data_IF_315925239223
#
_entry.id   IF_315925239223
#
_cell.length_a   1.000
_cell.length_b   1.000
_cell.length_c   1.000
_cell.angle_alpha   90.00
_cell.angle_beta   90.00
_cell.angle_gamma   90.00
#
_symmetry.space_group_name_H-M   'P 1'
#
loop_
_entity.id
_entity.type
_entity.pdbx_description
1 polymer ?
#
# COMPACT_ATOMS: atom_id res chain seq x y z
N UNK A 1 12.48 29.06 2.58
CA UNK A 1 12.59 27.61 3.59
C UNK A 1 12.04 26.77 3.07
N UNK A 2 12.75 25.60 2.91
CA UNK A 2 12.77 24.15 2.66
C UNK A 2 12.69 22.99 3.89
N UNK A 3 11.41 23.12 4.16
CA UNK A 3 11.33 21.72 5.45
C UNK A 3 11.38 20.38 4.77
N UNK A 4 12.31 19.47 5.70
CA UNK A 4 12.45 18.42 5.45
C UNK A 4 12.10 17.64 6.58
N UNK A 5 11.39 16.68 6.74
CA UNK A 5 10.85 15.65 7.88
C UNK A 5 11.11 14.40 7.48
N UNK A 6 11.58 13.40 8.38
CA UNK A 6 11.21 11.93 7.77
C UNK A 6 11.13 11.20 9.47
N UNK A 7 10.23 10.74 9.65
CA UNK A 7 10.46 10.16 10.65
C UNK A 7 9.90 8.38 10.58
N UNK A 8 10.57 7.43 11.53
CA UNK A 8 10.20 6.48 11.42
C UNK A 8 10.07 5.23 12.52
N UNK A 9 9.02 4.33 12.23
CA UNK A 9 8.72 3.58 13.47
C UNK A 9 8.00 2.46 13.08
N UNK A 10 7.57 1.63 14.16
CA UNK A 10 6.79 0.53 14.41
C UNK A 10 5.43 0.29 14.77
N UNK A 11 4.37 0.29 14.67
CA UNK A 11 2.62 -0.30 14.82
C UNK A 11 2.43 -1.43 14.85
N UNK A 12 2.85 -2.03 15.83
CA UNK A 12 2.67 -3.35 16.37
C UNK A 12 3.52 -4.22 15.13
N UNK A 13 3.33 -5.09 14.21
CA UNK A 13 4.03 -5.66 12.77
C UNK A 13 4.53 -4.78 12.15
N UNK A 14 4.11 -3.94 11.74
CA UNK A 14 3.85 -2.45 10.19
C UNK A 14 5.10 -1.39 10.93
N UNK A 15 6.16 -1.70 10.46
CA UNK A 15 7.18 -0.70 10.04
C UNK A 15 6.49 0.41 8.81
N UNK A 16 6.34 1.91 9.93
CA UNK A 16 5.83 3.17 9.07
C UNK A 16 6.43 4.31 8.96
N UNK A 17 6.97 4.72 8.22
CA UNK A 17 7.47 5.70 7.25
C UNK A 17 6.46 7.11 7.23
N UNK A 18 6.80 8.44 7.75
CA UNK A 18 5.84 9.20 7.15
C UNK A 18 7.23 10.61 6.54
N UNK A 19 6.84 11.23 5.66
CA UNK A 19 8.33 11.68 4.70
C UNK A 19 6.94 13.50 4.97
N UNK A 20 7.67 14.09 5.34
CA UNK A 20 6.87 15.47 4.66
C UNK A 20 8.13 16.36 4.15
N UNK A 21 7.78 16.90 3.12
CA UNK A 21 8.49 18.11 2.38
C UNK A 21 7.90 19.45 1.92
N UNK A 22 8.31 20.21 2.25
CA UNK A 22 7.86 21.69 2.14
C UNK A 22 8.51 22.33 1.60
N UNK A 23 7.57 23.43 0.28
CA UNK A 23 8.47 24.24 -0.31
C UNK A 23 7.94 25.94 -0.03
N UNK A 24 8.45 26.95 0.19
CA UNK A 24 7.94 28.39 0.24
C UNK A 24 7.03 28.32 -0.76
N UNK A 25 5.99 28.31 -0.78
CA UNK A 25 4.93 28.69 -1.63
C UNK A 25 3.86 30.15 -1.04
N UNK A 26 2.59 30.77 -1.53
CA UNK A 26 2.06 31.97 -1.45
C UNK A 26 0.48 31.07 -0.87
N UNK A 27 0.51 29.92 -1.80
CA UNK A 27 -0.94 29.28 -1.05
C UNK A 27 -0.23 27.96 -0.09
N UNK A 28 -1.26 27.15 0.57
CA UNK A 28 -0.91 26.07 1.28
C UNK A 28 -1.70 25.12 0.07
N UNK A 29 -0.74 24.04 -0.42
CA UNK A 29 -1.05 23.17 -1.13
C UNK A 29 -0.65 22.18 -0.55
N UNK A 30 -1.42 21.12 -0.45
CA UNK A 30 -1.23 19.47 0.17
C UNK A 30 -0.99 18.42 -0.89
N UNK A 31 0.10 17.61 -0.88
CA UNK A 31 0.28 16.70 -1.81
C UNK A 31 -0.20 15.41 -0.99
N UNK A 32 -0.75 14.48 -1.00
CA UNK A 32 -0.88 13.48 -0.33
C UNK A 32 -0.62 12.04 -1.05
N UNK A 33 0.75 11.39 -0.71
CA UNK A 33 1.08 10.01 -1.33
C UNK A 33 0.55 9.03 -0.07
N UNK A 34 -0.79 8.48 -0.47
CA UNK A 34 -0.93 6.93 0.47
C UNK A 34 -0.99 5.60 -0.06
N UNK A 35 -0.71 4.96 0.75
CA UNK A 35 -1.19 3.85 0.36
C UNK A 35 -2.65 3.43 0.21
N UNK A 36 -3.15 2.11 -0.97
CA UNK A 36 -4.54 2.46 -1.35
C UNK A 36 -5.36 2.16 -0.16
N UNK A 37 -4.93 1.14 1.21
CA UNK A 37 -6.10 1.06 2.32
C UNK A 37 -6.14 1.99 3.50
N UNK A 38 -5.53 3.20 3.02
CA UNK A 38 -5.21 4.52 3.79
C UNK A 38 -6.06 5.42 3.55
N UNK A 39 -6.45 5.40 1.71
CA UNK A 39 -6.71 6.55 0.54
C UNK A 39 -8.39 6.94 1.57
N UNK A 40 -9.02 5.68 2.27
CA UNK A 40 -10.26 6.49 3.18
C UNK A 40 -10.10 7.32 4.21
N UNK A 41 -8.58 6.95 5.10
CA UNK A 41 -8.88 8.27 5.96
C UNK A 41 -7.92 9.90 5.54
N UNK A 42 -7.59 9.74 3.94
CA UNK A 42 -7.08 11.26 3.17
C UNK A 42 -7.08 12.26 3.99
N UNK A 43 -8.38 12.49 3.89
CA UNK A 43 -9.27 14.00 4.67
C UNK A 43 -8.86 14.01 5.75
N UNK A 44 -8.61 13.18 6.45
CA UNK A 44 -8.60 12.91 8.33
C UNK A 44 -6.95 13.84 8.00
N UNK A 45 -6.20 13.29 7.42
CA UNK A 45 -4.68 13.45 7.52
C UNK A 45 -4.29 14.95 6.95
N UNK A 46 -5.40 15.36 5.60
CA UNK A 46 -5.07 16.89 5.33
C UNK A 46 -5.19 17.54 6.12
N UNK A 47 -7.03 17.53 7.10
CA UNK A 47 -7.38 18.59 8.28
C UNK A 47 -6.12 18.46 9.42
N UNK A 48 -5.66 17.20 9.55
CA UNK A 48 -3.63 17.46 10.47
C UNK A 48 -3.22 18.10 9.98
N UNK A 49 -2.74 18.10 8.43
CA UNK A 49 -1.52 19.12 8.17
C UNK A 49 -1.48 20.33 8.23
N UNK A 50 -3.19 20.80 7.36
CA UNK A 50 -4.21 22.16 7.61
C UNK A 50 -3.55 23.03 8.68
N UNK A 51 -4.04 22.18 10.07
CA UNK A 51 -3.68 22.70 11.60
C UNK A 51 -2.25 23.16 11.31
N UNK A 52 -1.41 22.53 11.04
CA UNK A 52 -0.09 22.79 11.72
C UNK A 52 0.75 23.68 10.59
N UNK A 53 -0.25 23.76 9.22
CA UNK A 53 0.79 24.31 7.87
C UNK A 53 0.29 25.56 7.76
N UNK A 54 0.70 26.67 7.97
CA UNK A 54 -0.84 27.85 7.17
C UNK A 54 0.00 28.70 5.83
N UNK A 55 0.63 28.05 5.30
CA UNK A 55 1.47 28.67 3.72
C UNK A 55 2.66 27.66 3.12
N UNK A 56 2.26 27.39 1.69
CA UNK A 56 3.65 26.54 0.96
C UNK A 56 3.46 25.29 0.45
N UNK A 57 4.00 24.79 -0.37
CA UNK A 57 3.25 23.59 -1.12
C UNK A 57 4.01 21.93 -0.14
N UNK A 58 2.92 21.19 -0.12
CA UNK A 58 3.67 20.13 1.17
C UNK A 58 3.34 19.06 0.19
N UNK A 59 4.74 18.09 0.30
CA UNK A 59 3.88 16.63 0.23
C UNK A 59 4.47 16.29 0.99
N UNK A 60 3.40 15.06 1.66
CA UNK A 60 3.30 14.60 2.43
C UNK A 60 3.09 13.17 1.99
N UNK A 61 3.48 12.08 2.53
CA UNK A 61 4.20 10.45 1.96
C UNK A 61 3.99 9.99 3.61
N UNK A 62 2.93 8.79 3.27
CA UNK A 62 2.52 7.90 4.31
C UNK A 62 3.49 6.74 3.84
N UNK A 63 3.85 5.41 4.51
CA UNK A 63 4.79 4.07 4.03
C UNK A 63 4.61 3.50 5.07
N UNK A 64 3.66 2.13 5.13
CA UNK A 64 3.42 1.16 5.72
C UNK A 64 3.74 0.18 5.25
N UNK A 65 4.79 -0.67 5.67
CA UNK A 65 4.78 -2.07 5.61
C UNK A 65 5.12 -2.95 6.35
N UNK A 66 4.49 -4.05 5.94
CA UNK A 66 4.28 -5.11 7.06
C UNK A 66 5.68 -6.16 7.27
N UNK A 67 5.73 -6.41 8.69
CA UNK A 67 7.44 -7.11 8.84
C UNK A 67 7.34 -8.06 8.18
N UNK A 68 8.12 -8.81 8.28
CA UNK A 68 8.60 -10.31 8.19
C UNK A 68 7.32 -11.61 7.86
N UNK A 69 6.22 -11.15 8.33
CA UNK A 69 5.13 -12.32 8.03
C UNK A 69 4.51 -12.74 7.11
N UNK A 70 5.22 -13.74 6.29
CA UNK A 70 4.51 -14.43 5.41
C UNK A 70 3.23 -13.58 4.78
N UNK A 71 2.48 -12.93 4.26
CA UNK A 71 1.24 -12.77 3.95
C UNK A 71 0.76 -13.61 3.31
N UNK A 72 -0.50 -14.27 4.21
CA UNK A 72 -1.62 -14.88 3.25
C UNK A 72 -1.32 -15.26 1.53
N UNK A 73 -1.02 -15.92 0.75
CA UNK A 73 -1.10 -16.31 -0.75
C UNK A 73 -2.40 -16.17 -0.55
N UNK A 74 -2.87 -15.19 -1.63
CA UNK A 74 -4.51 -15.42 -2.07
C UNK A 74 -4.14 -16.13 -3.24
N UNK A 75 -4.80 -17.16 -3.40
CA UNK A 75 -4.83 -17.97 -4.94
C UNK A 75 -6.39 -17.54 -5.27
N UNK A 76 -6.81 -17.16 -6.58
CA UNK A 76 -7.68 -16.41 -7.46
C UNK A 76 -7.56 -17.97 -8.43
N UNK A 77 -9.18 -18.65 -7.80
CA UNK A 77 -9.64 -20.02 -8.44
C UNK A 77 -10.24 -19.84 -9.48
N UNK A 78 -10.79 -18.40 -9.92
CA UNK A 78 -11.65 -18.32 -10.80
C UNK A 78 -10.11 -17.96 -12.08
N UNK A 79 -9.31 -17.10 -11.96
CA UNK A 79 -8.41 -17.35 -12.53
C UNK A 79 -7.72 -18.19 -13.16
N UNK A 80 -7.21 -19.06 -12.00
CA UNK A 80 -5.96 -20.08 -12.35
C UNK A 80 -7.30 -21.54 -12.97
N UNK A 81 -8.29 -21.14 -13.03
CA UNK A 81 -9.34 -22.48 -13.51
C UNK A 81 -9.57 -21.59 -15.15
N UNK A 82 -9.50 -20.32 -15.48
CA UNK A 82 -9.67 -19.89 -16.96
C UNK A 82 -8.10 -20.22 -17.18
N UNK A 83 -6.56 -20.14 -16.73
CA UNK A 83 -5.89 -20.18 -17.42
C UNK A 83 -5.48 -21.89 -17.92
N UNK A 84 -6.04 -22.37 -16.68
CA UNK A 84 -5.86 -23.96 -16.82
C UNK A 84 -7.25 -24.25 -17.78
N UNK A 85 -7.95 -24.11 -18.62
CA UNK A 85 -9.00 -24.05 -19.43
C UNK A 85 -8.25 -23.66 -20.87
N UNK A 86 -7.44 -22.53 -20.86
CA UNK A 86 -6.89 -22.37 -22.02
C UNK A 86 -5.60 -22.98 -22.74
N UNK A 87 -4.74 -23.06 -21.17
CA UNK A 87 -3.50 -23.82 -21.64
C UNK A 87 -4.20 -25.68 -22.38
N UNK A 88 -5.15 -25.83 -21.48
CA UNK A 88 -5.40 -27.51 -22.08
C UNK A 88 -6.02 -27.51 -23.55
N UNK A 89 -6.71 -26.02 -23.95
CA UNK A 89 -7.12 -26.02 -25.13
C UNK A 89 -6.11 -26.27 -26.30
N UNK A 90 -5.29 -25.09 -26.23
CA UNK A 90 -3.73 -24.77 -26.34
C UNK A 90 -3.43 -26.10 -26.95
N UNK A 91 -2.66 -27.02 -25.33
CA UNK A 91 -2.12 -28.03 -25.67
C UNK A 91 -2.69 -29.37 -26.47
N UNK A 92 -4.07 -29.63 -26.23
CA UNK A 92 -4.79 -30.19 -27.60
C UNK A 92 -4.80 -29.90 -28.40
N UNK A 93 -4.89 -28.68 -28.76
CA UNK A 93 -4.72 -28.63 -30.32
C UNK A 93 -3.04 -28.69 -30.98
N UNK A 94 -2.22 -28.65 -29.93
CA UNK A 94 -0.60 -28.53 -30.60
C UNK A 94 -0.24 -29.94 -30.12
N UNK A 95 -0.98 -30.97 -29.61
CA UNK A 95 -0.67 -32.16 -28.87
C UNK A 95 0.46 -32.07 -28.20
N UNK A 96 0.88 -31.11 -27.06
CA UNK A 96 1.55 -30.82 -26.40
C UNK A 96 1.59 -31.69 -24.84
N UNK A 97 2.23 -32.36 -24.39
CA UNK A 97 2.21 -32.63 -23.09
C UNK A 97 1.80 -32.07 -21.81
N UNK A 98 0.96 -32.25 -20.86
CA UNK A 98 0.61 -31.25 -19.72
C UNK A 98 0.83 -31.31 -18.59
N UNK A 99 2.49 -31.89 -18.55
CA UNK A 99 3.35 -32.27 -17.38
C UNK A 99 3.29 -30.50 -16.97
N UNK A 100 3.35 -30.39 -15.64
CA UNK A 100 4.06 -29.23 -14.60
C UNK A 100 2.59 -27.86 -15.09
N UNK A 101 1.61 -27.93 -15.49
CA UNK A 101 0.44 -27.20 -16.19
C UNK A 101 0.13 -26.41 -14.43
N UNK A 102 0.28 -26.88 -13.77
CA UNK A 102 -0.35 -26.58 -11.70
C UNK A 102 0.85 -25.75 -11.35
N UNK A 103 2.05 -26.22 -11.97
CA UNK A 103 3.14 -25.58 -11.43
C UNK A 103 3.11 -24.33 -12.31
N UNK A 104 3.38 -23.98 -13.41
CA UNK A 104 2.67 -22.91 -14.53
C UNK A 104 1.61 -22.05 -13.82
N UNK A 105 0.70 -22.65 -13.60
CA UNK A 105 -0.32 -21.14 -13.13
C UNK A 105 -0.09 -20.95 -11.91
N UNK A 106 0.44 -21.14 -10.53
CA UNK A 106 1.16 -21.02 -9.56
C UNK A 106 2.03 -19.72 -9.56
N UNK A 107 2.75 -19.53 -10.91
CA UNK A 107 3.58 -18.42 -10.71
C UNK A 107 2.75 -17.38 -11.58
N UNK A 108 1.57 -17.56 -11.93
CA UNK A 108 1.15 -16.55 -12.58
C UNK A 108 0.80 -15.58 -11.56
N UNK A 109 1.29 -14.43 -11.66
CA UNK A 109 0.83 -12.97 -11.09
C UNK A 109 -0.57 -12.84 -10.50
N UNK A 110 -1.67 -12.84 -11.75
CA UNK A 110 -3.07 -12.94 -11.23
C UNK A 110 -3.68 -13.86 -10.89
N UNK A 111 -2.82 -15.08 -10.78
CA UNK A 111 -3.42 -16.45 -9.71
C UNK A 111 -3.03 -16.45 -8.50
N UNK A 112 -1.64 -16.17 -8.46
CA UNK A 112 -1.32 -15.86 -6.74
C UNK A 112 -1.01 -14.61 -6.33
N UNK A 113 -1.67 -14.04 -5.77
CA UNK A 113 -1.45 -12.56 -5.15
C UNK A 113 -1.07 -12.58 -3.45
N UNK A 114 -0.17 -11.50 -3.37
CA UNK A 114 -0.06 -11.32 -1.36
C UNK A 114 -1.39 -10.80 -1.12
N UNK A 115 -1.97 -11.25 -0.46
CA UNK A 115 -3.25 -10.53 0.49
C UNK A 115 -3.03 -9.10 0.75
N UNK A 116 -3.27 -8.17 0.20
CA UNK A 116 -3.29 -6.77 0.60
C UNK A 116 -3.98 -6.30 1.69
N UNK A 117 -4.08 -5.90 3.34
CA UNK A 117 -4.80 -5.52 4.10
C UNK A 117 -5.93 -4.63 3.24
N UNK A 118 -7.13 -5.00 2.87
CA UNK A 118 -8.26 -4.37 2.33
C UNK A 118 -8.73 -2.98 3.15
N UNK A 119 -8.55 -2.84 5.04
CA UNK A 119 -8.95 -1.88 5.32
C UNK A 119 -7.80 -2.09 6.83
N UNK A 120 -7.44 -0.89 7.19
CA UNK A 120 -7.37 -0.71 8.91
C UNK A 120 -8.24 -1.07 9.76
N UNK A 121 -8.13 -1.72 10.41
CA UNK A 121 -8.81 -1.47 11.86
C UNK A 121 -8.95 -0.27 12.43
N UNK A 122 -9.95 0.05 13.24
CA UNK A 122 -9.73 1.55 13.70
C UNK A 122 -8.94 1.39 15.10
N UNK A 123 -8.63 0.54 15.57
CA UNK A 123 -7.01 0.71 16.41
C UNK A 123 -5.79 1.08 15.86
N UNK A 124 -5.58 0.34 15.14
CA UNK A 124 -4.64 0.65 13.68
C UNK A 124 -4.64 2.05 13.45
N UNK A 125 -5.73 2.18 12.72
CA UNK A 125 -5.66 3.81 12.29
C UNK A 125 -5.62 4.96 13.27
N UNK A 126 -5.81 4.67 14.54
CA UNK A 126 -5.83 5.68 15.96
C UNK A 126 -4.27 5.84 15.94
N UNK A 127 -3.63 4.44 16.13
CA UNK A 127 -2.14 4.90 16.24
C UNK A 127 -1.12 5.00 14.95
N UNK A 128 -2.02 5.16 14.14
CA UNK A 128 -0.99 5.96 13.09
C UNK A 128 -1.46 7.11 13.04
N UNK A 129 -2.60 7.56 13.49
CA UNK A 129 -3.12 8.74 13.27
C UNK A 129 -2.21 9.41 14.61
N UNK A 130 -1.57 8.64 15.58
CA UNK A 130 -0.87 9.39 16.80
C UNK A 130 0.24 9.88 16.38
N UNK A 131 0.67 8.86 15.48
CA UNK A 131 1.65 8.41 15.06
C UNK A 131 2.57 9.45 14.08
N UNK A 132 1.49 9.73 13.43
CA UNK A 132 1.56 11.13 12.60
C UNK A 132 1.11 12.86 13.35
N UNK A 133 0.70 12.67 13.71
CA UNK A 133 0.49 13.51 14.83
C UNK A 133 1.94 14.15 15.46
N UNK A 134 2.88 12.92 16.11
CA UNK A 134 3.87 12.89 16.91
C UNK A 134 5.03 13.87 15.80
N UNK A 135 5.15 12.53 14.44
CA UNK A 135 6.11 13.17 13.46
C UNK A 135 6.24 14.71 13.28
N UNK A 136 5.38 15.34 12.96
CA UNK A 136 4.75 16.86 12.59
C UNK A 136 5.51 17.37 14.00
N UNK A 137 4.94 17.36 15.50
CA UNK A 137 5.55 18.32 16.74
C UNK A 137 7.52 18.41 16.47
N UNK A 138 8.24 17.15 15.63
CA UNK A 138 9.40 16.83 15.98
C UNK A 138 10.40 17.88 14.71
#
# INVERSE_FOLDING_TARGET
MTGFGRTEGMIGNRQIAVEIKSLNGKQLDIFTKLPSFVRAHEIAIRTMLQNELIRGSVEFSLQIKQDGSARPMVVNQEMASYYYNAMQSIASNLQLNQEHVLATIMQLPEVVAQEQPEQLSEEEWMSIKDFIQSSMEA
#
